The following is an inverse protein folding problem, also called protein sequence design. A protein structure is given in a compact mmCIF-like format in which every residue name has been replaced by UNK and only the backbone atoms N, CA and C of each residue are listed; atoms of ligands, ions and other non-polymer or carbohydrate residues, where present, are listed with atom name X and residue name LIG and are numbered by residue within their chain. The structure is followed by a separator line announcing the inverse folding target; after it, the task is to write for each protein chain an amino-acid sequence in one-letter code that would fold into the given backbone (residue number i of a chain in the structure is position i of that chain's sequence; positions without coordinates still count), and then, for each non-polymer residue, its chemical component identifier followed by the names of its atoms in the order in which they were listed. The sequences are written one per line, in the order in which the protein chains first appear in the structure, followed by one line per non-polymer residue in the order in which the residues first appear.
data_IF_964281296215
#
_entry.id   IF_964281296215
#
_cell.length_a   1.000
_cell.length_b   1.000
_cell.length_c   1.000
_cell.angle_alpha   90.00
_cell.angle_beta   90.00
_cell.angle_gamma   90.00
#
_symmetry.space_group_name_H-M   'P 1'
#
loop_
_entity.id
_entity.type
_entity.pdbx_description
1 polymer ?
#
# COMPACT_ATOMS: atom_id res chain seq x y z
N UNK A 1 19.95 -4.90 16.10
CA UNK A 1 18.60 -5.53 15.97
C UNK A 1 17.21 -4.40 15.89
N UNK A 2 17.82 -3.31 16.76
CA UNK A 2 16.77 -2.07 16.89
C UNK A 2 16.72 -1.25 15.75
N UNK A 3 17.85 -1.05 15.36
CA UNK A 3 17.59 0.08 13.97
C UNK A 3 16.78 0.19 12.88
N UNK A 4 16.34 -1.43 12.65
CA UNK A 4 15.51 -2.00 11.65
C UNK A 4 13.88 -2.11 11.93
N UNK A 5 13.83 -2.25 13.32
CA UNK A 5 12.16 -1.77 13.67
C UNK A 5 12.00 -0.60 13.93
N UNK A 6 12.60 0.74 14.46
CA UNK A 6 12.93 2.20 14.45
C UNK A 6 12.78 2.85 13.27
N UNK A 7 13.45 2.05 11.84
CA UNK A 7 13.34 2.53 10.54
C UNK A 7 11.60 1.89 9.97
N UNK A 8 11.21 1.27 10.19
CA UNK A 8 9.91 0.64 9.94
C UNK A 8 8.73 1.06 10.55
N UNK A 9 9.14 1.79 11.76
CA UNK A 9 8.49 2.51 12.65
C UNK A 9 8.17 3.94 11.71
N UNK A 10 9.38 4.35 11.68
CA UNK A 10 9.20 5.89 11.18
C UNK A 10 8.95 5.80 9.72
N UNK A 11 8.57 4.63 9.06
CA UNK A 11 8.56 4.73 7.35
C UNK A 11 6.78 4.69 7.66
N UNK A 12 6.20 4.11 8.57
CA UNK A 12 5.00 4.13 8.95
C UNK A 12 4.87 5.30 9.37
N UNK A 13 4.65 6.07 9.75
CA UNK A 13 4.87 7.63 10.61
C UNK A 13 4.63 8.15 9.55
N UNK A 14 5.46 8.74 8.26
CA UNK A 14 5.37 10.02 7.33
C UNK A 14 4.35 9.50 6.41
N UNK A 15 3.79 10.07 5.77
CA UNK A 15 2.55 10.60 5.33
C UNK A 15 3.19 10.04 3.73
N UNK A 16 4.54 10.45 3.70
CA UNK A 16 5.03 10.18 2.48
C UNK A 16 6.57 9.53 2.15
N UNK A 17 6.89 8.85 0.88
CA UNK A 17 8.65 8.34 1.03
C UNK A 17 9.21 9.57 0.79
N UNK A 18 8.69 10.80 0.00
CA UNK A 18 9.91 11.89 0.23
C UNK A 18 9.45 12.66 1.37
N UNK A 19 9.05 12.82 2.26
CA UNK A 19 9.10 13.28 3.72
C UNK A 19 9.72 12.65 4.47
N UNK A 20 10.00 11.32 4.51
CA UNK A 20 10.91 10.42 5.32
C UNK A 20 12.33 10.95 4.33
N UNK A 21 12.62 10.70 3.06
CA UNK A 21 13.80 10.93 2.59
C UNK A 21 14.18 12.41 2.76
N UNK A 22 13.44 13.26 3.27
CA UNK A 22 14.04 14.73 3.14
C UNK A 22 14.24 15.01 4.55
N UNK A 23 13.10 14.61 5.81
CA UNK A 23 13.69 14.68 7.11
C UNK A 23 14.47 14.02 7.53
N UNK A 24 14.63 12.72 7.50
CA UNK A 24 15.95 12.12 7.55
C UNK A 24 17.39 11.79 6.61
N UNK A 25 17.54 12.60 6.22
CA UNK A 25 18.96 12.59 4.95
C UNK A 25 19.50 11.46 4.52
N UNK A 26 18.36 10.11 4.22
CA UNK A 26 18.68 9.27 3.74
C UNK A 26 18.84 9.02 2.39
N UNK A 27 19.52 8.36 1.21
CA UNK A 27 19.60 8.20 0.06
C UNK A 27 18.38 7.55 -0.26
N UNK A 28 17.89 7.93 -1.21
CA UNK A 28 16.61 7.31 -1.75
C UNK A 28 16.53 5.84 -2.26
N UNK A 29 17.60 5.86 -2.72
CA UNK A 29 18.29 4.23 -3.01
C UNK A 29 17.67 3.23 -1.70
N UNK A 30 17.91 3.27 -0.72
CA UNK A 30 18.18 2.92 0.57
C UNK A 30 16.79 2.43 1.27
N UNK A 31 15.75 3.75 1.39
CA UNK A 31 14.35 3.49 1.29
C UNK A 31 13.76 2.46 0.43
N UNK A 32 14.17 2.80 -0.56
CA UNK A 32 12.66 2.13 -2.20
C UNK A 32 13.83 0.15 -1.35
N UNK A 33 15.26 0.02 -1.53
CA UNK A 33 15.73 -0.88 -1.13
C UNK A 33 15.19 -1.95 0.21
N UNK A 34 14.82 -1.01 1.10
CA UNK A 34 14.48 -1.63 2.73
C UNK A 34 12.65 -1.84 2.49
N UNK A 35 11.66 -1.23 1.60
CA UNK A 35 10.25 -1.16 1.16
C UNK A 35 10.02 -2.32 0.49
N UNK A 36 11.11 -2.70 -0.72
CA UNK A 36 11.17 -3.84 -1.51
C UNK A 36 11.55 -5.07 -0.68
N UNK A 37 12.48 -5.26 0.49
CA UNK A 37 11.96 -6.13 1.55
C UNK A 37 11.33 -6.23 2.33
N UNK A 38 10.72 -5.07 2.81
CA UNK A 38 9.02 -5.66 3.72
C UNK A 38 8.08 -5.85 2.73
N UNK A 39 7.93 -5.42 1.47
CA UNK A 39 7.02 -6.45 0.98
C UNK A 39 7.23 -7.18 0.78
N UNK A 40 8.45 -8.23 0.08
CA UNK A 40 8.71 -9.57 0.13
C UNK A 40 8.67 -9.98 1.17
N UNK A 41 8.64 -9.78 2.86
CA UNK A 41 8.62 -10.46 3.97
C UNK A 41 7.13 -10.57 4.43
N UNK A 42 6.11 -9.20 3.92
CA UNK A 42 4.52 -9.56 3.60
C UNK A 42 3.65 -10.09 2.55
N UNK A 43 4.67 -10.85 1.47
CA UNK A 43 3.75 -11.43 0.44
C UNK A 43 3.64 -12.83 0.40
N UNK A 44 2.58 -12.86 0.26
CA UNK A 44 1.40 -14.03 0.74
C UNK A 44 0.87 -14.15 2.34
N UNK A 45 0.80 -13.12 2.85
CA UNK A 45 0.40 -13.05 4.23
C UNK A 45 -0.94 -13.92 4.72
N UNK A 46 -1.68 -13.14 2.99
CA UNK A 46 -2.92 -12.85 3.41
C UNK A 46 -4.08 -13.99 2.91
N UNK A 47 -2.97 -15.30 1.94
CA UNK A 47 -3.08 -15.76 1.18
C UNK A 47 -4.25 -17.29 1.55
N UNK A 48 -3.65 -17.73 2.96
CA UNK A 48 -4.57 -18.27 3.70
C UNK A 48 -5.59 -17.52 4.84
N UNK A 49 -6.09 -16.79 4.68
CA UNK A 49 -6.51 -15.67 6.01
C UNK A 49 -8.43 -16.02 5.36
N UNK A 50 -8.99 -17.18 6.39
CA UNK A 50 -10.30 -17.26 6.24
C UNK A 50 -11.14 -15.87 7.67
N UNK A 51 -11.56 -15.51 7.37
CA UNK A 51 -12.70 -14.71 8.26
C UNK A 51 -13.84 -15.86 8.38
N UNK A 52 -14.23 -16.71 9.26
CA UNK A 52 -15.51 -17.34 9.16
C UNK A 52 -16.51 -16.54 9.99
N UNK A 53 -17.65 -16.81 9.21
CA UNK A 53 -19.11 -16.31 10.00
C UNK A 53 -19.60 -15.94 9.04
N UNK A 54 -20.72 -14.51 10.11
CA UNK A 54 -21.02 -13.30 9.08
C UNK A 54 -20.12 -12.11 9.24
N UNK A 55 -19.46 -11.58 8.15
CA UNK A 55 -18.50 -10.63 7.98
C UNK A 55 -18.75 -9.02 7.46
N UNK A 56 -18.47 -8.33 8.07
CA UNK A 56 -18.69 -6.57 7.73
C UNK A 56 -17.47 -6.71 7.02
N UNK A 57 -17.84 -6.02 5.61
CA UNK A 57 -15.85 -5.27 5.13
C UNK A 57 -16.63 -4.14 4.59
N UNK A 58 -15.50 -3.63 5.22
CA UNK A 58 -15.13 -1.52 4.49
C UNK A 58 -13.95 -1.60 3.93
N UNK A 59 -14.33 -0.97 2.58
CA UNK A 59 -13.63 -0.97 1.18
C UNK A 59 -13.39 0.73 1.23
N UNK A 60 -11.69 1.18 1.01
CA UNK A 60 -11.17 1.76 0.26
C UNK A 60 -10.66 2.09 -0.78
N UNK A 61 -10.89 3.02 -1.35
CA UNK A 61 -10.67 3.09 -2.86
C UNK A 61 -9.45 4.06 -3.30
N UNK A 62 -8.23 3.57 -3.55
CA UNK A 62 -7.44 5.00 -3.92
C UNK A 62 -6.80 5.09 -5.50
N UNK A 63 -6.18 6.28 -5.55
CA UNK A 63 -5.84 6.12 -7.28
C UNK A 63 -4.64 5.53 -7.61
N UNK A 64 -4.15 4.93 -8.63
CA UNK A 64 -2.93 4.32 -8.74
C UNK A 64 -2.85 5.36 -9.10
N UNK A 65 -1.01 5.42 -9.33
CA UNK A 65 -0.04 6.75 -9.60
C UNK A 65 -0.38 6.62 -11.10
N UNK A 66 -0.43 7.67 -11.68
CA UNK A 66 -0.62 8.31 -12.96
C UNK A 66 0.45 7.56 -14.04
N UNK A 67 1.44 7.24 -13.99
CA UNK A 67 2.55 6.38 -14.53
C UNK A 67 1.74 5.34 -15.03
N UNK A 68 1.13 4.48 -13.85
CA UNK A 68 0.90 3.38 -14.28
C UNK A 68 -1.05 3.03 -13.97
N UNK A 69 -1.25 4.63 -15.02
CA UNK A 69 -2.59 4.58 -15.17
C UNK A 69 -3.41 3.48 -16.11
N UNK A 70 -4.34 2.78 -16.46
CA UNK A 70 -4.98 2.43 -18.01
C UNK A 70 -5.83 3.31 -18.73
N UNK A 71 -5.79 3.96 -19.65
CA UNK A 71 -6.43 4.58 -20.86
C UNK A 71 -7.33 3.91 -21.61
N UNK A 72 -8.41 4.37 -21.88
CA UNK A 72 -9.45 4.11 -22.41
C UNK A 72 -8.70 3.57 -24.00
N UNK A 73 -9.28 3.15 -24.91
CA UNK A 73 -9.14 3.09 -26.46
C UNK A 73 -9.02 4.69 -27.17
N UNK A 74 -9.94 6.03 -26.83
CA UNK A 74 -9.64 6.83 -27.47
C UNK A 74 -8.77 7.80 -26.35
N UNK A 75 -8.01 6.92 -25.72
CA UNK A 75 -6.89 8.36 -24.85
C UNK A 75 -7.73 8.78 -23.49
N UNK A 76 -8.75 8.72 -23.80
CA UNK A 76 -9.84 9.25 -22.17
C UNK A 76 -9.42 7.89 -20.74
N UNK A 77 -9.07 9.01 -19.98
CA UNK A 77 -9.39 8.60 -18.11
C UNK A 77 -10.64 7.82 -17.84
N UNK A 78 -10.73 6.44 -17.24
CA UNK A 78 -10.80 5.60 -17.05
C UNK A 78 -11.64 6.24 -15.66
N UNK A 79 -13.13 6.36 -15.46
CA UNK A 79 -13.93 6.71 -14.15
C UNK A 79 -14.43 6.02 -13.66
N UNK A 80 -15.05 6.47 -12.31
CA UNK A 80 -15.96 5.55 -11.90
C UNK A 80 -14.63 4.48 -10.84
N UNK A 81 -15.26 3.52 -10.24
CA UNK A 81 -14.65 2.42 -9.99
C UNK A 81 -14.01 1.50 -11.11
N UNK A 82 -12.91 1.61 -11.24
CA UNK A 82 -11.99 0.73 -12.44
C UNK A 82 -10.68 0.63 -11.98
N UNK A 83 -10.07 -0.36 -13.10
CA UNK A 83 -8.84 -0.49 -12.65
C UNK A 83 -7.56 0.45 -12.84
N UNK A 84 -7.62 1.80 -12.88
CA UNK A 84 -7.15 2.53 -12.14
C UNK A 84 -7.15 2.92 -10.51
N UNK A 85 -8.28 2.48 -9.76
CA UNK A 85 -8.49 2.54 -8.23
C UNK A 85 -7.72 1.04 -7.60
N UNK A 86 -6.92 0.90 -6.47
CA UNK A 86 -6.72 0.01 -5.97
C UNK A 86 -7.36 -0.11 -4.74
N UNK A 87 -8.58 -1.58 -4.55
CA UNK A 87 -9.32 -1.62 -3.28
C UNK A 87 -8.30 -2.12 -1.83
N UNK A 88 -8.51 -1.34 -1.34
CA UNK A 88 -8.35 -1.79 0.30
C UNK A 88 -9.14 -2.27 0.73
N UNK A 89 -9.69 -3.56 1.58
CA UNK A 89 -10.29 -4.00 2.18
C UNK A 89 -10.34 -4.39 3.83
N UNK A 90 -10.87 -3.69 4.59
CA UNK A 90 -10.33 -4.71 5.94
C UNK A 90 -12.09 -5.10 6.32
N UNK A 91 -11.47 -6.07 6.80
CA UNK A 91 -12.49 -7.10 7.49
C UNK A 91 -12.64 -7.24 8.88
N UNK A 92 -13.69 -7.56 9.44
CA UNK A 92 -14.11 -7.73 10.70
C UNK A 92 -15.37 -8.28 11.10
N UNK A 93 -16.09 -9.12 12.14
CA UNK A 93 -16.74 -9.97 12.46
C UNK A 93 -18.01 -9.33 12.73
N UNK A 94 -19.27 -9.80 12.03
CA UNK A 94 -20.60 -9.24 12.41
C UNK A 94 -21.02 -9.85 13.95
N UNK A 95 -21.15 -9.03 15.06
CA UNK A 95 -21.53 -9.18 16.26
C UNK A 95 -23.19 -9.40 15.96
#
# INVERSE_FOLDING_TARGET
MSERCEFLVQTFLFESMNGLIREECRPKTTLSYWMAKLFCVLDGIQDDVVVPGDVEIDEKYYPRARADEQLNTDGSRKRGLSRNKLCVAATRRAG
#
